data_IF_612598687601
#
_entry.id   IF_612598687601
#
_cell.length_a   1.000
_cell.length_b   1.000
_cell.length_c   1.000
_cell.angle_alpha   90.00
_cell.angle_beta   90.00
_cell.angle_gamma   90.00
#
_symmetry.space_group_name_H-M   'P 1'
#
loop_
_entity.id
_entity.type
_entity.pdbx_description
1 polymer ?
#
# COMPACT_ATOMS: atom_id res chain seq x y z
N UNK A 1 -38.88 -7.01 39.93
CA UNK A 1 -39.51 -6.75 38.42
C UNK A 1 -39.45 -8.04 38.00
N UNK A 2 -40.22 -9.14 37.34
CA UNK A 2 -39.92 -9.99 36.29
C UNK A 2 -39.48 -9.99 35.38
N UNK A 3 -38.11 -10.52 34.71
CA UNK A 3 -37.78 -10.49 33.71
C UNK A 3 -38.26 -11.53 32.83
N UNK A 4 -37.97 -11.24 31.69
CA UNK A 4 -38.77 -12.35 30.54
C UNK A 4 -37.38 -12.99 29.71
N UNK A 5 -36.15 -12.11 29.26
CA UNK A 5 -35.09 -12.95 28.72
C UNK A 5 -33.66 -12.37 29.94
N UNK A 6 -32.38 -12.77 29.77
CA UNK A 6 -31.76 -12.44 30.50
C UNK A 6 -30.27 -12.18 29.32
N UNK A 7 -29.72 -11.08 28.92
CA UNK A 7 -28.78 -11.11 28.35
C UNK A 7 -27.66 -10.15 28.79
N UNK A 8 -26.35 -11.64 28.77
CA UNK A 8 -25.37 -10.98 29.29
C UNK A 8 -24.01 -10.85 28.36
N UNK A 9 -23.45 -10.12 28.46
CA UNK A 9 -21.94 -9.58 27.87
C UNK A 9 -20.67 -9.30 28.73
N UNK A 10 -20.19 -9.53 28.46
CA UNK A 10 -18.44 -9.59 28.91
C UNK A 10 -17.63 -11.01 29.53
N UNK A 11 -16.23 -11.10 30.07
CA UNK A 11 -16.11 -12.51 30.39
C UNK A 11 -16.37 -12.55 31.69
N UNK A 12 -16.00 -11.54 32.30
CA UNK A 12 -16.68 -11.48 34.02
C UNK A 12 -18.28 -12.14 34.79
N UNK A 13 -19.00 -11.45 33.72
CA UNK A 13 -20.76 -11.59 34.18
C UNK A 13 -20.49 -13.23 33.09
N UNK A 14 -20.64 -13.01 32.34
CA UNK A 14 -20.59 -14.73 31.80
C UNK A 14 -20.16 -15.87 32.74
N UNK A 15 -18.72 -15.89 33.07
CA UNK A 15 -18.23 -16.63 33.77
C UNK A 15 -18.61 -17.12 35.11
N UNK A 16 -20.11 -16.24 35.69
CA UNK A 16 -20.68 -16.59 36.75
C UNK A 16 -21.76 -17.10 36.67
N UNK A 17 -22.27 -16.41 35.28
CA UNK A 17 -23.52 -17.32 34.53
C UNK A 17 -23.71 -18.36 34.17
N UNK A 18 -22.08 -18.54 33.46
CA UNK A 18 -21.91 -20.05 33.31
C UNK A 18 -21.64 -21.13 34.22
N UNK A 19 -21.43 -20.78 35.68
CA UNK A 19 -21.36 -21.43 36.72
C UNK A 19 -22.74 -22.12 37.27
N UNK A 20 -23.51 -21.50 36.74
CA UNK A 20 -25.26 -21.87 37.41
C UNK A 20 -25.51 -23.11 36.14
N UNK A 21 -25.58 -24.23 37.34
CA UNK A 21 -26.29 -25.08 36.48
C UNK A 21 -27.54 -24.97 36.25
N UNK A 22 -28.45 -23.87 36.59
CA UNK A 22 -30.08 -23.87 36.39
C UNK A 22 -30.47 -22.22 36.04
N UNK A 23 -31.35 -22.66 34.98
CA UNK A 23 -31.95 -21.32 34.16
C UNK A 23 -33.07 -21.10 34.50
N UNK A 24 -33.87 -20.19 35.61
CA UNK A 24 -35.33 -20.36 35.70
C UNK A 24 -35.81 -19.13 34.18
N UNK A 25 -35.40 -18.41 33.73
CA UNK A 25 -35.37 -17.34 32.64
C UNK A 25 -34.60 -17.78 31.56
N UNK A 26 -34.99 -17.58 29.95
CA UNK A 26 -34.18 -17.72 28.91
C UNK A 26 -33.15 -16.92 29.29
N UNK A 27 -31.78 -17.85 29.07
CA UNK A 27 -30.59 -16.51 29.28
C UNK A 27 -29.72 -17.18 27.97
N UNK A 28 -29.11 -15.65 27.36
CA UNK A 28 -28.23 -15.96 26.31
C UNK A 28 -26.97 -15.15 26.73
N UNK A 29 -25.84 -15.71 26.88
CA UNK A 29 -24.71 -15.14 27.07
C UNK A 29 -23.63 -15.11 25.64
N UNK A 30 -23.22 -13.74 25.54
CA UNK A 30 -22.23 -13.70 24.43
C UNK A 30 -20.88 -12.87 24.81
N UNK A 31 -20.28 -13.92 24.45
CA UNK A 31 -18.28 -13.20 24.48
C UNK A 31 -17.39 -13.70 23.08
N UNK A 32 -16.44 -12.89 24.12
CA UNK A 32 -14.92 -13.20 22.83
C UNK A 32 -14.65 -13.89 23.98
N UNK A 33 -13.73 -14.97 23.39
CA UNK A 33 -13.13 -15.96 23.98
C UNK A 33 -11.25 -16.04 23.48
N UNK A 34 -10.69 -16.04 23.69
CA UNK A 34 -8.98 -16.46 23.28
C UNK A 34 -9.02 -17.74 22.71
N UNK A 35 -8.27 -18.06 21.42
CA UNK A 35 -8.16 -19.65 21.07
C UNK A 35 -6.78 -20.21 22.24
N UNK A 36 -6.13 -19.36 22.27
CA UNK A 36 -4.99 -19.77 23.32
C UNK A 36 -5.90 -20.05 24.58
N UNK A 37 -6.58 -19.05 25.26
CA UNK A 37 -6.74 -19.94 26.19
C UNK A 37 -8.42 -20.67 26.77
N UNK A 38 -8.69 -21.27 25.45
CA UNK A 38 -9.87 -21.60 24.93
C UNK A 38 -9.20 -23.52 25.22
N UNK A 39 -8.17 -23.47 24.11
CA UNK A 39 -7.61 -24.74 23.75
C UNK A 39 -7.15 -25.90 25.26
N UNK A 40 -7.67 -25.53 26.06
CA UNK A 40 -7.88 -26.28 27.19
C UNK A 40 -9.69 -26.42 27.66
N UNK A 41 -9.88 -28.27 26.84
CA UNK A 41 -11.24 -28.08 26.64
C UNK A 41 -12.41 -28.37 27.42
N UNK A 42 -12.11 -27.58 28.48
CA UNK A 42 -13.43 -28.04 29.56
C UNK A 42 -14.48 -26.71 29.35
N UNK A 43 -13.82 -25.58 28.94
CA UNK A 43 -15.08 -24.90 28.80
C UNK A 43 -15.78 -24.78 27.24
N UNK A 44 -15.57 -26.04 26.77
CA UNK A 44 -16.11 -26.09 25.28
C UNK A 44 -17.65 -27.21 25.55
N UNK A 45 -17.92 -27.78 26.26
CA UNK A 45 -18.51 -28.95 26.44
C UNK A 45 -20.11 -28.06 26.41
N UNK A 46 -20.36 -27.45 25.76
CA UNK A 46 -22.06 -26.99 25.15
C UNK A 46 -22.97 -27.55 25.15
N UNK A 47 -23.38 -28.19 26.02
CA UNK A 47 -24.28 -29.41 26.45
C UNK A 47 -25.43 -28.43 26.01
N UNK A 48 -26.53 -29.01 25.55
CA UNK A 48 -27.72 -28.69 25.47
C UNK A 48 -28.39 -28.29 26.60
N UNK A 49 -28.43 -27.12 27.42
CA UNK A 49 -28.91 -27.03 29.03
C UNK A 49 -30.65 -26.34 28.50
N UNK A 50 -31.42 -26.28 28.93
CA UNK A 50 -32.66 -25.87 28.97
C UNK A 50 -32.68 -24.17 28.96
N UNK A 51 -33.06 -23.01 28.68
CA UNK A 51 -33.65 -21.85 29.23
C UNK A 51 -31.65 -21.33 29.01
N UNK A 52 -30.98 -22.12 28.03
CA UNK A 52 -29.60 -21.63 27.79
C UNK A 52 -28.92 -21.63 26.72
N UNK A 53 -28.41 -20.34 26.04
CA UNK A 53 -27.58 -20.57 25.06
C UNK A 53 -26.58 -19.55 25.22
N UNK A 54 -25.11 -19.97 24.77
CA UNK A 54 -23.81 -19.14 25.13
C UNK A 54 -23.68 -18.74 23.40
N UNK A 55 -23.74 -18.05 22.87
CA UNK A 55 -22.58 -17.59 21.57
C UNK A 55 -21.24 -16.95 21.70
N UNK A 56 -20.06 -17.58 21.74
CA UNK A 56 -18.63 -17.08 21.52
C UNK A 56 -18.45 -16.84 20.18
N UNK A 57 -17.77 -15.99 20.17
CA UNK A 57 -16.57 -15.53 19.38
C UNK A 57 -15.20 -15.62 19.31
N UNK A 58 -14.44 -16.63 18.84
CA UNK A 58 -13.23 -16.93 19.10
C UNK A 58 -12.44 -15.69 18.79
N UNK A 59 -11.46 -15.54 19.20
CA UNK A 59 -9.97 -14.14 19.01
C UNK A 59 -8.95 -14.94 19.10
N UNK A 60 -7.51 -14.73 18.32
CA UNK A 60 -6.32 -15.20 19.07
C UNK A 60 -5.53 -14.10 19.49
N UNK A 61 -4.91 -13.87 20.28
CA UNK A 61 -4.09 -13.28 20.79
C UNK A 61 -2.67 -13.24 19.54
N UNK A 62 -1.95 -14.80 19.47
CA UNK A 62 -0.91 -14.86 18.51
C UNK A 62 -1.50 -14.30 17.09
N UNK A 63 -2.23 -14.41 16.49
CA UNK A 63 -2.73 -13.64 15.26
C UNK A 63 -2.55 -12.26 15.03
N UNK A 64 -2.97 -11.42 16.23
CA UNK A 64 -2.61 -10.26 16.28
C UNK A 64 -1.26 -10.07 16.49
N UNK A 65 -0.43 -10.52 17.35
CA UNK A 65 0.78 -9.85 17.34
C UNK A 65 1.62 -10.57 16.11
N UNK A 66 1.18 -11.39 15.64
CA UNK A 66 1.48 -11.51 14.49
C UNK A 66 1.56 -10.60 12.99
N UNK A 67 0.54 -10.29 13.06
CA UNK A 67 0.14 -8.42 12.22
C UNK A 67 0.77 -7.59 12.77
N UNK A 68 1.11 -7.60 14.10
CA UNK A 68 2.21 -6.69 14.55
C UNK A 68 3.10 -6.66 14.18
N UNK A 69 3.52 -8.04 14.19
CA UNK A 69 5.20 -8.05 13.44
C UNK A 69 5.21 -7.73 12.24
N UNK A 70 4.39 -8.56 11.58
CA UNK A 70 4.51 -8.19 9.86
C UNK A 70 4.31 -6.56 9.73
N UNK A 71 3.85 -5.37 9.96
CA UNK A 71 3.27 -4.13 10.04
C UNK A 71 4.80 -3.36 11.01
N UNK A 72 5.07 -3.83 11.90
CA UNK A 72 6.37 -3.08 12.40
C UNK A 72 7.33 -3.83 13.16
N UNK A 73 7.67 -4.75 12.96
CA UNK A 73 8.66 -5.85 13.67
C UNK A 73 9.21 -5.67 14.84
N UNK A 74 8.37 -5.34 15.92
CA UNK A 74 9.26 -4.92 16.97
C UNK A 74 9.71 -6.05 17.91
N UNK A 75 10.20 -5.89 18.56
CA UNK A 75 11.66 -6.74 19.18
C UNK A 75 10.91 -7.08 21.03
N UNK A 76 10.43 -5.82 21.59
CA UNK A 76 9.98 -5.70 22.46
C UNK A 76 8.38 -5.36 22.45
N UNK A 77 7.69 -5.69 23.49
CA UNK A 77 6.05 -5.48 23.23
C UNK A 77 5.91 -5.38 24.82
N UNK A 78 5.00 -4.25 24.89
CA UNK A 78 4.18 -4.06 26.24
C UNK A 78 3.13 -4.89 26.08
N UNK A 79 2.11 -5.99 26.62
CA UNK A 79 0.83 -6.16 26.65
C UNK A 79 0.22 -5.60 27.60
N UNK A 80 -0.27 -4.47 27.47
CA UNK A 80 -1.76 -4.32 28.59
C UNK A 80 -2.83 -4.96 28.86
N UNK A 81 -3.09 -5.82 30.20
CA UNK A 81 -4.17 -6.48 29.94
C UNK A 81 -5.40 -5.65 31.45
N UNK A 82 -6.45 -5.55 31.20
CA UNK A 82 -7.06 -5.03 31.98
C UNK A 82 -6.69 -6.00 33.29
N UNK A 83 -7.07 -4.98 34.59
CA UNK A 83 -6.50 -6.15 35.62
C UNK A 83 -7.78 -7.06 36.05
N UNK A 84 -8.76 -6.86 35.97
CA UNK A 84 -10.01 -7.69 35.95
C UNK A 84 -9.86 -9.04 35.19
N UNK A 85 -9.10 -8.75 33.98
CA UNK A 85 -8.85 -10.11 32.84
C UNK A 85 -7.82 -10.82 33.76
N UNK A 86 -6.71 -9.93 33.72
CA UNK A 86 -5.36 -10.31 34.21
C UNK A 86 -5.97 -11.85 35.90
N UNK A 87 -6.22 -10.88 36.76
CA UNK A 87 -6.62 -11.98 37.43
C UNK A 87 -7.42 -13.11 37.88
N UNK A 88 -8.25 -13.15 36.97
CA UNK A 88 -9.40 -14.16 36.20
C UNK A 88 -9.12 -15.30 35.21
N UNK A 89 -7.55 -15.23 34.72
CA UNK A 89 -7.08 -15.80 33.84
C UNK A 89 -5.75 -16.04 33.66
N UNK A 90 -5.11 -17.19 33.87
CA UNK A 90 -3.39 -17.13 33.74
C UNK A 90 -3.45 -16.99 32.29
N UNK A 91 -3.11 -15.94 32.10
CA UNK A 91 -2.72 -15.55 30.44
C UNK A 91 -0.63 -15.01 30.54
N UNK A 92 -0.26 -15.68 31.65
CA UNK A 92 1.63 -15.45 31.55
C UNK A 92 2.22 -16.33 30.50
N UNK A 93 1.81 -17.60 30.70
CA UNK A 93 1.66 -18.93 30.15
C UNK A 93 1.93 -18.64 28.81
N UNK A 94 0.49 -18.10 28.08
CA UNK A 94 -0.27 -17.71 26.95
C UNK A 94 0.80 -17.19 26.30
N UNK A 95 1.13 -16.08 26.70
CA UNK A 95 1.79 -14.96 26.01
C UNK A 95 3.37 -15.23 26.23
N UNK A 96 3.80 -16.02 27.08
CA UNK A 96 5.10 -17.03 27.14
C UNK A 96 5.85 -17.84 26.01
N UNK A 97 4.25 -18.74 25.49
CA UNK A 97 4.92 -19.42 24.53
C UNK A 97 4.61 -18.70 23.21
N UNK A 98 3.62 -17.47 23.21
CA UNK A 98 3.26 -16.38 21.81
C UNK A 98 4.56 -15.69 21.52
N UNK A 99 5.51 -15.63 22.31
CA UNK A 99 6.78 -14.30 22.30
C UNK A 99 7.41 -15.59 22.13
N UNK A 100 7.28 -16.77 22.27
CA UNK A 100 8.98 -17.45 22.00
C UNK A 100 8.66 -18.09 20.31
N UNK A 101 7.21 -18.35 20.24
CA UNK A 101 6.78 -18.63 18.97
C UNK A 101 6.93 -17.51 17.53
N UNK A 102 6.59 -16.63 18.42
CA UNK A 102 7.10 -14.92 17.36
C UNK A 102 8.31 -14.60 17.65
N UNK A 103 9.27 -15.07 17.86
CA UNK A 103 10.59 -14.06 18.45
C UNK A 103 10.31 -12.94 18.82
N UNK A 104 9.37 -13.00 20.05
CA UNK A 104 9.37 -11.28 20.68
C UNK A 104 9.46 -11.26 22.12
N UNK A 105 10.02 -10.15 22.56
CA UNK A 105 9.49 -10.51 24.34
C UNK A 105 8.48 -9.66 24.45
N UNK A 106 7.35 -10.68 24.98
CA UNK A 106 6.17 -9.91 25.44
C UNK A 106 6.41 -9.62 26.93
N UNK A 107 5.98 -8.72 27.64
CA UNK A 107 6.13 -7.91 29.11
C UNK A 107 4.70 -7.74 29.13
N UNK A 108 3.72 -8.61 29.89
CA UNK A 108 2.33 -8.50 30.59
C UNK A 108 2.37 -7.35 31.59
N UNK A 109 1.61 -6.11 31.32
CA UNK A 109 1.48 -4.87 32.80
C UNK A 109 -0.22 -5.19 32.80
N UNK A 110 -1.15 -5.32 34.01
CA UNK A 110 -2.05 -5.15 34.07
C UNK A 110 -2.39 -3.36 34.03
N UNK A 111 -4.08 -3.07 33.58
CA UNK A 111 -4.06 -1.58 33.94
C UNK A 111 -5.48 -1.83 34.31
N UNK A 112 -6.30 -0.97 35.47
CA UNK A 112 -6.88 -0.02 35.64
C UNK A 112 -7.76 1.36 34.92
N UNK A 113 -6.85 1.97 35.13
CA UNK A 113 -6.61 3.50 34.38
C UNK A 113 -6.43 3.57 33.00
N UNK A 114 -6.18 4.76 32.24
CA UNK A 114 -5.58 5.02 31.38
C UNK A 114 -3.67 5.50 31.53
N UNK A 115 -4.23 6.40 32.99
CA UNK A 115 -2.61 6.57 33.47
C UNK A 115 -1.39 5.42 34.01
N UNK A 116 -2.03 4.35 34.16
CA UNK A 116 -1.80 2.83 34.41
C UNK A 116 -0.31 2.84 32.87
N UNK A 117 -1.55 2.87 31.50
CA UNK A 117 -0.82 2.61 30.35
C UNK A 117 0.40 3.27 30.21
N UNK A 118 0.00 4.82 29.95
CA UNK A 118 0.84 5.92 29.73
C UNK A 118 2.24 5.90 30.62
N UNK A 119 1.90 5.58 31.42
CA UNK A 119 3.59 5.80 32.98
C UNK A 119 4.35 4.40 32.79
N UNK A 120 3.84 3.33 31.79
CA UNK A 120 4.58 1.69 31.97
C UNK A 120 4.74 1.51 30.27
N UNK A 121 5.53 2.42 29.48
CA UNK A 121 4.99 2.34 27.90
C UNK A 121 6.81 2.64 27.56
N UNK A 122 7.55 3.07 28.57
CA UNK A 122 9.00 3.54 28.24
C UNK A 122 10.25 2.04 27.64
N UNK A 123 10.77 2.05 27.07
CA UNK A 123 12.00 1.12 26.73
C UNK A 123 11.10 -0.22 25.37
N UNK A 124 9.80 -0.16 25.53
CA UNK A 124 9.06 -0.70 24.26
C UNK A 124 8.87 -0.35 23.15
N UNK A 125 8.96 -1.32 22.07
CA UNK A 125 8.82 -1.17 20.78
C UNK A 125 7.33 -0.78 20.00
N UNK A 126 6.58 -1.51 20.96
CA UNK A 126 5.02 -1.49 20.26
C UNK A 126 4.52 -1.61 21.69
N UNK A 127 3.02 -1.48 21.47
CA UNK A 127 1.73 -1.48 22.44
C UNK A 127 0.97 -2.54 22.01
N UNK A 128 0.31 -3.38 22.93
CA UNK A 128 -0.78 -4.46 22.66
C UNK A 128 -1.66 -4.53 23.96
N UNK A 129 -2.85 -4.27 23.67
CA UNK A 129 -3.88 -3.97 24.40
C UNK A 129 -5.07 -5.06 24.37
N UNK A 130 -5.19 -5.57 25.20
CA UNK A 130 -5.95 -6.64 25.49
C UNK A 130 -7.06 -6.42 26.77
N UNK A 131 -8.26 -5.76 26.14
CA UNK A 131 -9.35 -5.55 26.92
C UNK A 131 -9.24 -4.08 27.01
N UNK A 132 -10.11 -2.55 27.58
CA UNK A 132 -10.50 -1.20 27.59
C UNK A 132 -11.56 -0.94 26.98
N UNK A 133 -12.56 -1.89 26.96
CA UNK A 133 -14.04 -1.81 26.22
C UNK A 133 -14.42 -0.86 27.17
N UNK A 134 -14.12 -0.08 28.21
CA UNK A 134 -14.83 0.88 29.12
C UNK A 134 -13.93 2.32 28.78
N UNK A 135 -13.17 2.00 28.44
CA UNK A 135 -12.48 3.63 28.13
C UNK A 135 -13.47 4.46 26.86
N UNK A 136 -13.45 5.92 26.58
CA UNK A 136 -14.49 6.48 26.13
C UNK A 136 -13.48 6.91 24.80
N UNK A 137 -14.60 7.38 23.87
CA UNK A 137 -13.64 7.65 22.55
C UNK A 137 -12.50 9.31 23.26
N UNK A 138 -12.97 9.97 24.06
CA UNK A 138 -11.52 10.89 24.74
C UNK A 138 -10.57 10.47 25.09
N UNK A 139 -10.73 9.35 25.58
CA UNK A 139 -9.62 8.68 26.39
C UNK A 139 -8.75 7.84 25.35
N UNK A 140 -9.47 7.31 24.53
CA UNK A 140 -8.51 7.03 23.34
C UNK A 140 -7.79 7.70 22.64
N UNK A 141 -8.70 8.68 22.12
CA UNK A 141 -7.95 9.88 21.61
C UNK A 141 -6.52 10.29 21.99
N UNK A 142 -6.74 10.70 23.37
CA UNK A 142 -5.46 10.90 24.08
C UNK A 142 -4.69 9.88 24.16
N UNK A 143 -4.93 8.78 24.56
CA UNK A 143 -3.93 7.46 24.93
C UNK A 143 -3.24 7.54 22.93
N UNK A 144 -4.07 7.24 21.83
CA UNK A 144 -3.32 7.41 20.89
C UNK A 144 -1.98 8.46 20.36
N UNK A 145 -2.71 9.78 20.56
CA UNK A 145 -1.92 11.10 20.68
C UNK A 145 -0.79 10.87 21.50
N UNK A 146 -0.71 10.02 22.49
CA UNK A 146 0.60 9.74 23.18
C UNK A 146 1.69 8.81 23.58
N UNK A 147 0.68 7.83 22.77
CA UNK A 147 1.81 6.56 21.68
C UNK A 147 2.17 7.36 20.63
N UNK A 148 1.54 7.52 19.79
CA UNK A 148 2.45 8.53 17.98
C UNK A 148 3.06 9.78 18.51
N UNK A 149 2.69 10.24 19.83
CA UNK A 149 4.07 10.92 20.31
C UNK A 149 5.32 10.77 20.50
N UNK A 150 5.15 9.51 20.94
CA UNK A 150 6.39 8.42 21.82
C UNK A 150 6.73 7.29 20.10
N UNK A 151 6.27 7.93 19.34
CA UNK A 151 6.52 6.60 18.15
C UNK A 151 6.21 5.23 18.15
N UNK A 152 5.55 4.94 18.97
CA UNK A 152 4.78 3.58 19.66
C UNK A 152 3.85 3.14 19.09
N UNK A 153 3.59 1.70 17.69
CA UNK A 153 2.93 1.43 17.43
C UNK A 153 1.60 0.94 18.18
N UNK A 154 0.58 1.31 18.10
CA UNK A 154 -0.45 0.42 19.04
C UNK A 154 -1.52 -0.59 18.30
N UNK A 155 -1.95 -1.97 18.58
CA UNK A 155 -2.37 -3.01 18.45
C UNK A 155 -3.94 -3.19 19.36
N UNK A 156 -4.78 -3.37 19.10
CA UNK A 156 -6.10 -3.19 20.39
C UNK A 156 -6.80 -4.72 20.32
N UNK A 157 -7.33 -5.29 20.91
CA UNK A 157 -8.38 -5.74 20.85
C UNK A 157 -9.86 -5.38 20.76
N UNK A 158 -9.81 -3.99 21.03
CA UNK A 158 -10.88 -3.71 21.00
C UNK A 158 -11.78 -2.94 19.70
N UNK A 159 -13.09 -2.85 19.37
CA UNK A 159 -13.40 -2.56 18.18
C UNK A 159 -12.78 -1.41 17.44
N UNK A 160 -13.16 -1.70 15.93
CA UNK A 160 -12.31 -0.88 14.93
C UNK A 160 -12.43 1.06 15.27
N UNK A 161 -13.81 1.28 16.29
CA UNK A 161 -13.99 2.58 16.77
C UNK A 161 -12.78 3.23 17.42
N UNK A 162 -11.70 2.17 18.39
CA UNK A 162 -10.47 2.57 18.57
C UNK A 162 -9.59 3.17 17.79
N UNK A 163 -9.51 1.97 16.36
CA UNK A 163 -8.59 2.30 16.02
C UNK A 163 -8.93 3.43 14.90
N UNK A 164 -10.10 3.97 14.41
CA UNK A 164 -10.69 5.66 14.37
C UNK A 164 -10.27 6.33 14.68
N UNK A 165 -10.05 6.33 15.95
CA UNK A 165 -10.02 7.44 17.44
C UNK A 165 -8.30 7.20 17.41
N UNK A 166 -7.95 7.05 16.41
CA UNK A 166 -6.32 7.16 16.66
C UNK A 166 -5.14 5.52 17.05
N UNK A 167 -6.14 4.58 17.75
CA UNK A 167 -5.04 3.72 17.57
C UNK A 167 -4.70 2.78 15.92
N UNK A 168 -3.23 2.38 15.65
CA UNK A 168 -2.68 1.75 14.49
C UNK A 168 -3.90 0.67 13.77
N UNK A 169 -3.69 0.17 14.75
CA UNK A 169 -4.49 -1.29 14.02
C UNK A 169 -5.54 -2.31 15.35
N UNK A 170 -6.30 -3.30 14.78
CA UNK A 170 -6.96 -4.41 15.21
C UNK A 170 -7.39 -5.21 13.83
N UNK A 171 -7.69 -6.53 14.59
CA UNK A 171 -8.18 -7.75 13.51
C UNK A 171 -9.32 -7.48 14.08
N UNK A 172 -10.20 -6.55 14.23
CA UNK A 172 -11.91 -6.57 14.09
C UNK A 172 -12.04 -6.12 12.66
N UNK A 173 -12.88 -6.04 11.80
CA UNK A 173 -13.66 -5.62 11.05
C UNK A 173 -15.07 -5.29 11.42
N UNK A 174 -15.95 -4.20 10.39
CA UNK A 174 -16.57 -3.46 11.29
C UNK A 174 -17.96 -4.58 11.52
N UNK A 175 -17.80 -5.72 10.31
CA UNK A 175 -19.14 -6.39 10.17
C UNK A 175 -19.09 -7.58 11.43
N UNK A 176 -18.11 -7.55 11.77
CA UNK A 176 -18.24 -8.89 13.37
C UNK A 176 -19.09 -8.12 14.19
N UNK A 177 -19.75 -7.12 14.74
CA UNK A 177 -20.29 -6.26 15.14
C UNK A 177 -21.86 -6.25 14.94
N UNK A 178 -22.01 -6.33 13.75
CA UNK A 178 -23.27 -6.18 13.39
C UNK A 178 -23.76 -7.99 13.18
N UNK A 179 -23.10 -8.88 12.63
CA UNK A 179 -23.26 -10.19 12.70
C UNK A 179 -23.64 -10.85 14.27
N UNK A 180 -22.69 -10.54 15.20
CA UNK A 180 -22.92 -10.50 16.38
C UNK A 180 -24.26 -9.93 16.94
N UNK A 181 -24.59 -8.85 16.52
CA UNK A 181 -26.32 -8.26 17.13
C UNK A 181 -27.00 -9.26 16.16
N UNK A 182 -27.31 -9.07 15.36
CA UNK A 182 -28.02 -10.03 14.65
C UNK A 182 -28.66 -11.30 15.23
N UNK A 183 -27.10 -12.29 15.20
CA UNK A 183 -26.97 -12.98 16.26
C UNK A 183 -28.21 -13.61 17.31
N UNK A 184 -27.84 -12.37 18.16
CA UNK A 184 -28.82 -11.92 19.55
C UNK A 184 -29.93 -11.61 19.19
N UNK A 185 -30.25 -10.63 18.06
CA UNK A 185 -31.88 -10.40 18.12
C UNK A 185 -32.43 -11.72 17.38
N UNK A 186 -32.13 -13.13 16.47
CA UNK A 186 -32.50 -14.31 16.04
C UNK A 186 -32.73 -15.05 17.43
N UNK A 187 -31.96 -15.16 18.71
CA UNK A 187 -32.23 -15.73 19.75
C UNK A 187 -33.14 -15.00 20.45
N UNK A 188 -33.20 -14.08 20.33
CA UNK A 188 -34.50 -12.98 21.42
C UNK A 188 -35.72 -13.83 20.60
N UNK A 189 -35.58 -13.30 19.15
CA UNK A 189 -36.85 -13.49 18.30
C UNK A 189 -37.42 -14.84 18.92
N UNK A 190 -36.60 -15.87 18.70
CA UNK A 190 -36.70 -17.59 19.33
C UNK A 190 -37.74 -17.74 20.75
N UNK A 191 -36.96 -17.13 21.49
CA UNK A 191 -37.67 -17.04 22.54
C UNK A 191 -39.09 -16.29 22.90
N UNK A 192 -39.25 -15.23 22.10
CA UNK A 192 -40.62 -14.50 22.40
C UNK A 192 -41.28 -15.24 21.35
N UNK A 193 -41.04 -15.80 20.60
CA UNK A 193 -42.12 -16.87 19.62
C UNK A 193 -42.51 -18.17 20.37
N UNK A 194 -41.73 -18.56 21.70
CA UNK A 194 -42.01 -19.74 22.25
C UNK A 194 -41.35 -20.47 21.66
N UNK A 195 -40.59 -20.61 20.81
CA UNK A 195 -39.53 -21.87 19.99
C UNK A 195 -38.52 -22.16 21.38
N UNK A 196 -37.99 -23.11 21.35
CA UNK A 196 -36.71 -23.69 21.99
C UNK A 196 -35.16 -22.49 20.96
N UNK A 197 -34.58 -22.11 21.81
CA UNK A 197 -33.29 -20.81 21.40
C UNK A 197 -33.24 -21.58 19.60
N UNK A 198 -33.06 -20.30 18.55
CA UNK A 198 -33.22 -21.15 17.23
C UNK A 198 -31.89 -21.66 17.07
N UNK A 199 -30.65 -21.63 17.72
CA UNK A 199 -29.35 -22.22 17.80
C UNK A 199 -28.87 -22.19 19.24
N UNK A 200 -28.02 -23.99 19.32
CA UNK A 200 -27.55 -24.56 20.26
C UNK A 200 -26.55 -23.46 20.36
N UNK A 201 -25.81 -23.42 21.49
CA UNK A 201 -24.39 -22.53 22.17
C UNK A 201 -23.39 -23.19 21.30
N UNK A 202 -23.07 -22.14 20.60
CA UNK A 202 -22.05 -22.49 19.44
C UNK A 202 -20.96 -21.33 19.34
N UNK A 203 -19.91 -21.55 18.77
CA UNK A 203 -18.90 -20.81 18.30
C UNK A 203 -19.41 -19.94 16.57
N UNK A 204 -19.12 -18.59 16.79
CA UNK A 204 -19.36 -17.81 15.55
C UNK A 204 -17.99 -17.59 14.72
N UNK A 205 -18.29 -18.32 14.15
CA UNK A 205 -16.80 -18.04 13.16
C UNK A 205 -16.63 -16.79 12.26
N UNK A 206 -16.43 -15.47 12.75
CA UNK A 206 -16.00 -14.67 11.73
C UNK A 206 -15.45 -14.36 10.65
N UNK A 207 -15.67 -14.10 9.94
CA UNK A 207 -14.53 -13.17 8.94
C UNK A 207 -13.40 -12.09 9.12
N UNK A 208 -12.59 -12.61 9.71
CA UNK A 208 -11.51 -11.53 10.00
C UNK A 208 -10.76 -10.53 8.80
N UNK A 209 -10.77 -9.64 9.70
CA UNK A 209 -9.65 -8.51 8.57
C UNK A 209 -8.95 -7.65 9.32
N UNK A 210 -7.87 -7.47 8.89
CA UNK A 210 -7.23 -6.27 9.75
C UNK A 210 -7.79 -5.30 9.46
N UNK A 211 -7.59 -4.20 10.69
CA UNK A 211 -8.10 -3.02 9.97
C UNK A 211 -6.67 -1.87 10.43
N UNK A 212 -6.66 -1.21 9.59
CA UNK A 212 -5.36 -0.83 9.56
C UNK A 212 -5.95 1.05 9.66
N UNK A 213 -4.95 1.87 10.86
CA UNK A 213 -5.87 3.57 10.77
C UNK A 213 -4.30 4.05 9.89
N UNK A 214 -4.57 4.90 8.36
CA UNK A 214 -3.83 5.14 7.47
C UNK A 214 -3.37 6.20 8.43
N UNK A 215 -3.74 7.46 9.13
CA UNK A 215 -3.13 8.63 9.39
C UNK A 215 -2.16 8.21 10.64
N UNK A 216 -2.46 7.33 11.92
CA UNK A 216 -1.51 6.31 12.26
C UNK A 216 -0.16 5.79 11.70
N UNK A 217 -0.54 5.08 11.14
CA UNK A 217 0.40 4.61 10.14
C UNK A 217 1.72 5.75 9.84
N UNK A 218 0.61 6.71 8.89
CA UNK A 218 1.90 7.56 8.37
C UNK A 218 2.22 8.65 9.67
N UNK A 219 1.64 8.75 10.08
CA UNK A 219 2.37 9.64 11.39
C UNK A 219 3.34 8.71 12.30
N UNK A 220 3.44 7.68 11.82
CA UNK A 220 4.43 6.83 12.58
C UNK A 220 5.83 5.89 11.54
N UNK A 221 5.26 6.66 10.63
CA UNK A 221 6.12 6.00 9.27
C UNK A 221 6.56 5.16 8.93
N UNK A 222 5.17 4.41 9.35
CA UNK A 222 5.35 2.81 8.94
C UNK A 222 4.49 2.77 7.54
N UNK A 223 5.35 2.06 6.81
CA UNK A 223 5.68 1.92 5.20
C UNK A 223 4.30 1.10 4.51
N UNK A 224 3.41 1.44 4.12
CA UNK A 224 2.04 0.41 3.54
C UNK A 224 2.35 -0.87 2.11
N UNK A 225 3.05 -1.56 2.53
CA UNK A 225 2.87 -2.82 1.34
C UNK A 225 1.99 -3.03 0.72
N UNK A 226 1.91 -3.11 -0.60
CA UNK A 226 0.44 -3.35 -1.76
C UNK A 226 0.13 -4.48 -0.97
N UNK A 227 0.56 -5.64 -0.44
CA UNK A 227 0.17 -6.60 -0.39
C UNK A 227 -1.42 -6.70 0.73
N UNK A 228 -0.72 -5.56 1.08
CA UNK A 228 -1.89 -5.37 2.48
C UNK A 228 -3.14 -4.46 2.02
N UNK A 229 -3.27 -4.24 0.72
CA UNK A 229 -4.34 -3.14 0.28
C UNK A 229 -5.62 -4.48 -0.22
N UNK A 230 -5.42 -5.48 -0.32
CA UNK A 230 -6.39 -6.25 -0.59
C UNK A 230 -7.25 -7.00 0.22
N UNK A 231 -6.56 -6.91 1.38
CA UNK A 231 -7.29 -8.00 2.77
C UNK A 231 -7.44 -7.30 3.88
N UNK A 232 -7.02 -5.63 3.91
CA UNK A 232 -6.81 -4.99 4.55
C UNK A 232 -8.17 -3.87 4.91
N UNK A 233 -8.69 -3.46 5.77
CA UNK A 233 -9.84 -2.51 6.06
C UNK A 233 -8.81 -1.17 6.28
N UNK A 234 -9.17 -0.36 5.89
CA UNK A 234 -8.29 1.52 6.27
C UNK A 234 -9.34 2.22 6.68
N UNK A 235 -9.21 2.84 7.64
CA UNK A 235 -9.63 3.89 8.46
C UNK A 235 -8.58 5.21 8.44
N UNK A 236 -9.54 6.29 8.72
CA UNK A 236 -8.38 7.67 8.47
C UNK A 236 -8.69 8.26 6.78
N UNK A 237 -7.87 9.45 6.58
CA UNK A 237 -7.74 10.08 5.54
C UNK A 237 -6.78 9.76 4.49
N UNK A 238 -7.50 8.71 3.64
CA UNK A 238 -6.62 8.71 2.44
C UNK A 238 -6.21 9.31 1.08
N UNK A 239 -6.83 10.70 1.36
CA UNK A 239 -7.23 12.05 0.46
C UNK A 239 -6.05 13.13 0.81
N UNK A 240 -5.47 13.04 2.09
CA UNK A 240 -4.17 13.77 2.42
C UNK A 240 -3.36 13.14 2.09
N UNK A 241 -2.69 12.38 1.09
CA UNK A 241 -1.49 12.68 0.48
C UNK A 241 -1.24 13.74 -0.42
N UNK A 242 -0.52 14.32 0.61
CA UNK A 242 0.68 15.40 -0.02
C UNK A 242 1.76 14.82 -1.04
N UNK A 243 1.20 14.76 -2.03
CA UNK A 243 2.06 14.37 -3.21
C UNK A 243 1.95 15.65 -4.04
N UNK A 244 3.39 16.28 -3.94
CA UNK A 244 3.82 16.97 -4.88
C UNK A 244 3.38 17.05 -6.24
N UNK A 245 2.95 16.19 -6.88
CA UNK A 245 2.09 15.74 -7.78
C UNK A 245 0.93 14.99 -7.68
N UNK A 246 0.22 15.48 -8.32
CA UNK A 246 -0.94 13.83 -8.51
C UNK A 246 -1.80 13.92 -9.93
N UNK A 247 -1.18 12.77 -10.39
CA UNK A 247 -1.38 12.29 -11.87
C UNK A 247 -3.13 11.91 -11.99
N UNK A 248 -3.18 12.18 -13.00
CA UNK A 248 -4.70 11.37 -13.28
C UNK A 248 -4.02 10.13 -14.28
N UNK A 249 -4.64 8.95 -14.68
CA UNK A 249 -3.97 8.09 -15.46
C UNK A 249 -4.26 8.54 -17.13
N UNK A 250 -4.94 9.88 -17.28
CA UNK A 250 -4.91 10.66 -18.64
C UNK A 250 -3.46 11.35 -18.64
N UNK A 251 -3.08 11.69 -17.82
CA UNK A 251 -1.79 12.61 -17.38
C UNK A 251 -0.97 11.43 -17.25
N UNK A 252 -0.31 10.25 -16.87
CA UNK A 252 0.75 9.70 -17.26
C UNK A 252 0.47 8.60 -18.61
N UNK A 253 0.25 8.93 -18.88
CA UNK A 253 -0.22 8.62 -20.58
C UNK A 253 0.26 9.32 -21.51
N UNK A 254 -0.39 10.69 -21.54
CA UNK A 254 0.50 11.41 -22.05
C UNK A 254 1.59 12.24 -21.79
N UNK A 255 2.13 12.14 -20.41
CA UNK A 255 3.57 12.09 -20.10
C UNK A 255 4.23 10.80 -20.13
N UNK A 256 3.93 9.96 -20.78
CA UNK A 256 5.19 8.62 -20.88
C UNK A 256 5.03 8.98 -22.52
N UNK A 257 3.86 8.90 -22.98
CA UNK A 257 4.11 9.01 -24.43
C UNK A 257 5.02 10.36 -25.17
N UNK A 258 4.66 11.50 -24.16
CA UNK A 258 5.57 12.89 -24.61
C UNK A 258 7.26 12.37 -23.91
N UNK A 259 7.33 11.89 -23.36
CA UNK A 259 8.88 11.31 -22.45
C UNK A 259 9.44 10.17 -22.90
N UNK A 260 8.72 9.28 -24.25
CA UNK A 260 8.94 8.23 -24.90
C UNK A 260 9.96 8.49 -25.89
N UNK A 261 11.39 8.32 -25.49
CA UNK A 261 12.68 8.72 -26.43
C UNK A 261 12.51 8.13 -27.82
N UNK A 262 12.15 6.67 -27.52
CA UNK A 262 11.45 6.14 -28.68
C UNK A 262 10.75 6.96 -29.94
N UNK A 263 9.69 7.38 -29.71
CA UNK A 263 8.81 8.93 -30.42
C UNK A 263 9.48 9.60 -30.41
N UNK A 264 10.43 10.52 -29.61
CA UNK A 264 11.05 11.31 -30.02
C UNK A 264 12.24 11.49 -31.17
N UNK A 265 12.92 10.12 -31.24
CA UNK A 265 13.58 9.79 -32.59
C UNK A 265 13.06 9.80 -33.20
N UNK A 266 11.82 8.67 -33.72
CA UNK A 266 11.18 8.94 -34.84
C UNK A 266 10.99 10.01 -35.16
N UNK A 267 10.51 11.10 -34.24
CA UNK A 267 9.93 12.77 -35.07
C UNK A 267 11.34 13.05 -35.69
N UNK A 268 12.20 12.76 -34.92
CA UNK A 268 13.58 13.76 -35.35
C UNK A 268 14.28 12.52 -36.74
N UNK A 269 13.73 11.29 -36.76
CA UNK A 269 14.35 10.98 -38.40
C UNK A 269 13.13 11.32 -39.38
N UNK A 270 12.06 11.85 -39.13
CA UNK A 270 11.42 12.12 -40.05
C UNK A 270 11.22 13.94 -40.33
N UNK A 271 12.11 14.76 -39.52
CA UNK A 271 12.63 15.86 -39.84
C UNK A 271 13.75 15.64 -40.35
N UNK A 272 14.87 14.66 -40.21
CA UNK A 272 16.18 14.47 -41.04
C UNK A 272 15.91 14.05 -42.31
N UNK A 273 14.75 13.23 -42.56
CA UNK A 273 14.73 12.98 -43.80
C UNK A 273 13.61 13.77 -45.47
N UNK A 274 13.46 14.92 -44.09
CA UNK A 274 13.13 16.37 -44.81
C UNK A 274 14.88 16.38 -45.62
N UNK A 275 15.29 16.69 -44.48
CA UNK A 275 16.87 17.17 -45.22
C UNK A 275 17.19 16.28 -46.15
N UNK A 276 17.31 15.75 -45.94
CA UNK A 276 17.41 14.15 -47.64
C UNK A 276 16.75 14.67 -48.36
N UNK A 277 15.82 14.53 -48.64
CA UNK A 277 14.98 15.21 -50.03
C UNK A 277 15.45 16.64 -50.22
N UNK A 278 15.84 17.38 -49.34
CA UNK A 278 16.37 18.71 -49.87
C UNK A 278 18.30 18.59 -50.38
N UNK A 279 19.08 17.55 -50.06
CA UNK A 279 19.89 17.52 -50.15
C UNK A 279 20.16 16.96 -51.59
N UNK A 280 19.11 15.82 -51.70
CA UNK A 280 19.52 15.16 -53.25
C UNK A 280 18.39 16.08 -54.33
N UNK A 281 17.66 16.89 -54.03
CA UNK A 281 17.27 18.11 -55.09
C UNK A 281 18.69 19.01 -55.22
N UNK A 282 19.45 19.44 -54.45
CA UNK A 282 20.42 20.02 -54.29
C UNK A 282 21.58 19.42 -55.32
N UNK A 283 21.19 18.56 -56.07
CA UNK A 283 22.42 18.07 -57.41
C UNK A 283 21.74 19.02 -58.69
N UNK A 284 20.81 19.65 -58.63
CA UNK A 284 20.13 20.16 -59.79
C UNK A 284 20.63 22.13 -59.49
N UNK A 285 20.87 22.06 -58.07
CA UNK A 285 20.90 23.22 -57.70
C UNK A 285 23.07 23.88 -58.75
N UNK A 286 23.08 24.78 -58.96
CA UNK A 286 24.45 25.93 -59.63
C UNK A 286 25.08 25.35 -58.75
N UNK A 287 26.52 24.75 -59.42
CA UNK A 287 27.72 24.78 -58.21
C UNK A 287 28.23 25.95 -58.90
N UNK A 288 28.99 26.84 -58.08
CA UNK A 288 30.32 27.61 -58.36
C UNK A 288 31.85 26.88 -57.63
N UNK A 289 32.60 26.41 -58.25
CA UNK A 289 33.89 26.43 -57.90
C UNK A 289 34.79 26.92 -57.98
N UNK A 290 35.85 27.97 -57.62
CA UNK A 290 36.84 28.70 -57.73
C UNK A 290 37.89 28.32 -57.24
N UNK A 291 39.07 28.11 -58.29
CA UNK A 291 40.39 27.16 -58.01
C UNK A 291 41.54 28.13 -58.20
N UNK A 292 42.51 28.65 -57.36
CA UNK A 292 44.15 29.51 -57.51
C UNK A 292 44.74 28.58 -57.95
N UNK A 293 45.67 28.31 -58.96
CA UNK A 293 47.04 27.92 -58.47
C UNK A 293 48.12 28.71 -58.08
N UNK A 294 49.04 28.49 -57.71
CA UNK A 294 50.52 29.21 -57.84
C UNK A 294 51.68 28.07 -58.65
N UNK A 295 52.53 28.58 -59.51
CA UNK A 295 53.47 27.59 -59.59
C UNK A 295 54.51 28.82 -59.85
N UNK A 296 56.11 27.89 -59.12
CA UNK A 296 57.12 29.17 -58.72
C UNK A 296 58.23 28.24 -59.95
N UNK A 297 59.34 28.89 -60.87
CA UNK A 297 59.95 27.85 -61.60
C UNK A 297 61.63 28.76 -60.77
N UNK A 298 62.22 27.88 -60.97
CA UNK A 298 63.82 28.56 -60.42
C UNK A 298 64.36 29.58 -61.41
N UNK A 299 64.86 30.47 -61.14
CA UNK A 299 65.33 31.67 -61.63
C UNK A 299 66.52 31.19 -62.97
N UNK A 300 66.97 30.49 -62.30
CA UNK A 300 68.21 30.22 -63.48
C UNK A 300 67.31 29.16 -64.58
N UNK A 301 66.57 28.17 -64.38
CA UNK A 301 65.79 28.01 -65.62
C UNK A 301 64.67 28.82 -66.10
N UNK A 302 63.88 29.58 -66.03
CA UNK A 302 63.23 30.74 -66.05
C UNK A 302 64.27 32.11 -67.03
N UNK A 303 65.59 32.36 -67.06
CA UNK A 303 66.46 32.84 -67.03
C UNK A 303 66.87 32.25 -69.36
N UNK A 304 66.97 31.04 -69.11
CA UNK A 304 67.62 30.07 -70.21
C UNK A 304 66.38 29.41 -71.03
N UNK A 305 65.07 29.80 -70.63
CA UNK A 305 63.83 29.50 -71.38
C UNK A 305 63.25 30.95 -71.76
N UNK A 306 64.28 32.16 -72.47
CA UNK A 306 63.77 33.31 -72.84
C UNK A 306 62.68 33.75 -72.75
N UNK A 307 61.99 34.23 -71.39
CA UNK A 307 60.72 34.54 -71.24
C UNK A 307 59.45 33.55 -71.54
N UNK A 308 59.95 32.25 -72.30
CA UNK A 308 58.74 31.53 -72.15
C UNK A 308 58.32 30.58 -71.20
N UNK A 309 58.61 30.28 -70.10
CA UNK A 309 58.27 30.34 -69.08
C UNK A 309 58.51 31.17 -67.73
N UNK A 310 58.01 31.77 -67.50
CA UNK A 310 58.13 32.66 -66.07
C UNK A 310 58.45 32.55 -64.49
N UNK A 311 58.87 32.95 -63.93
CA UNK A 311 59.35 32.49 -62.54
C UNK A 311 58.48 32.48 -61.79
N UNK A 312 57.54 33.39 -62.02
CA UNK A 312 56.04 33.14 -61.21
C UNK A 312 55.36 33.25 -62.18
N UNK A 313 53.97 32.29 -61.69
CA UNK A 313 52.70 32.09 -62.85
C UNK A 313 51.65 31.85 -62.15
N UNK A 314 50.75 32.62 -62.08
CA UNK A 314 49.23 32.39 -61.45
C UNK A 314 47.92 31.86 -62.03
N UNK A 315 47.38 30.89 -61.91
CA UNK A 315 46.33 30.69 -62.89
C UNK A 315 45.11 30.90 -61.56
N UNK A 316 43.70 31.41 -62.14
CA UNK A 316 42.70 31.12 -61.25
C UNK A 316 41.80 30.97 -62.25
N UNK A 317 40.89 30.24 -61.79
CA UNK A 317 39.39 29.38 -62.74
C UNK A 317 38.46 29.56 -61.89
N UNK A 318 37.57 30.24 -62.75
CA UNK A 318 35.88 29.83 -61.84
C UNK A 318 34.68 29.13 -62.98
N UNK A 319 34.55 28.09 -62.36
CA UNK A 319 33.51 27.30 -62.62
C UNK A 319 32.63 27.33 -62.65
N UNK A 320 31.34 27.93 -63.44
CA UNK A 320 29.71 27.29 -62.81
C UNK A 320 29.17 25.99 -63.50
N UNK A 321 29.19 25.38 -63.53
CA UNK A 321 28.38 23.94 -63.68
C UNK A 321 26.79 24.00 -63.06
N UNK A 322 25.86 23.45 -63.96
CA UNK A 322 24.24 22.66 -63.30
C UNK A 322 23.69 22.14 -64.40
N UNK A 323 23.35 21.01 -63.38
CA UNK A 323 22.98 19.90 -64.16
C UNK A 323 21.65 20.20 -64.46
N UNK A 324 21.60 20.45 -66.02
CA UNK A 324 19.87 20.04 -66.43
C UNK A 324 19.10 18.51 -66.57
N UNK A 325 19.90 17.78 -66.41
CA UNK A 325 19.27 16.46 -66.31
C UNK A 325 20.39 15.63 -66.37
N UNK A 326 19.98 14.00 -65.30
CA UNK A 326 20.28 13.10 -64.74
C UNK A 326 19.42 12.47 -63.99
N UNK A 327 19.74 10.90 -64.44
CA UNK A 327 18.76 9.96 -64.01
C UNK A 327 19.25 9.58 -63.36
N UNK A 328 20.93 9.26 -62.81
CA UNK A 328 20.59 9.07 -61.33
C UNK A 328 20.57 9.88 -60.01
N UNK A 329 20.02 11.23 -60.54
CA UNK A 329 19.95 12.29 -59.65
C UNK A 329 18.30 12.50 -59.56
N UNK A 330 17.63 12.09 -60.78
CA UNK A 330 15.79 11.90 -60.56
C UNK A 330 15.63 10.44 -59.64
N UNK A 331 16.50 9.87 -59.67
CA UNK A 331 16.37 8.45 -58.98
C UNK A 331 16.39 8.49 -57.70
N UNK A 332 17.43 9.25 -57.44
CA UNK A 332 18.13 9.69 -55.60
C UNK A 332 16.94 10.32 -55.32
N UNK A 333 16.07 11.30 -55.69
CA UNK A 333 14.89 12.25 -55.12
C UNK A 333 14.02 11.32 -55.18
N UNK A 334 13.82 10.16 -55.83
CA UNK A 334 12.82 9.86 -55.40
C UNK A 334 12.64 8.41 -54.68
N UNK A 335 13.63 7.64 -54.39
CA UNK A 335 14.40 7.55 -53.58
C UNK A 335 13.94 7.63 -52.01
N UNK A 336 14.90 8.71 -51.67
CA UNK A 336 14.63 9.89 -50.86
C UNK A 336 13.04 10.27 -50.54
N UNK A 337 12.27 10.53 -50.99
CA UNK A 337 11.03 10.77 -51.51
C UNK A 337 10.20 9.71 -50.62
N UNK A 338 10.31 8.68 -51.26
CA UNK A 338 10.19 6.94 -50.85
C UNK A 338 10.79 6.78 -49.11
N UNK A 339 11.66 7.01 -48.87
CA UNK A 339 11.93 7.00 -47.68
C UNK A 339 11.45 7.79 -46.54
N UNK A 340 11.29 8.74 -47.40
CA UNK A 340 10.55 9.91 -46.16
C UNK A 340 8.63 9.39 -46.00
N UNK A 341 8.18 8.80 -46.81
CA UNK A 341 6.71 8.58 -46.55
C UNK A 341 6.77 7.55 -45.85
N UNK A 342 7.65 6.01 -45.63
CA UNK A 342 8.12 5.31 -45.18
C UNK A 342 7.76 5.76 -43.35
N UNK A 343 8.72 6.42 -43.49
CA UNK A 343 9.37 7.01 -41.97
C UNK A 343 8.20 7.20 -41.60
N UNK A 344 7.21 8.30 -42.50
CA UNK A 344 5.71 9.14 -41.52
C UNK A 344 5.11 7.97 -41.39
N UNK A 345 4.58 7.26 -42.09
CA UNK A 345 3.68 5.94 -41.81
C UNK A 345 4.15 5.32 -40.72
N UNK A 346 5.29 4.79 -40.42
CA UNK A 346 6.00 4.29 -39.08
C UNK A 346 5.38 4.91 -38.02
N UNK A 347 5.64 6.37 -37.91
CA UNK A 347 4.93 7.44 -36.67
C UNK A 347 3.68 6.97 -36.64
N UNK A 348 2.94 7.20 -37.72
CA UNK A 348 0.90 7.18 -37.61
C UNK A 348 0.93 6.10 -36.68
N UNK A 349 1.97 4.35 -36.78
CA UNK A 349 1.82 3.40 -36.55
C UNK A 349 2.07 2.93 -35.21
N UNK A 350 2.55 4.03 -34.63
CA UNK A 350 2.81 4.04 -33.25
C UNK A 350 2.23 4.91 -32.28
#
# INVERSE_FOLDING_TARGET
SKFDIIISFGSVNNKVLVEKQDYPVPTIIFGFLSKEVVADKSLLDFKKVENFTAIATLHSYEEDLTYLKQLVSPKRVVVFVEQAFFDAIPLEGVFTSIGQTLDMELVLVPFVALDDIMDHVEGFDAVYMVGGYYFSDDEIKTLARFLIDRKLPSFTTTPVIDVENGLLATNHDKSEIEQFFRRVALNVESVVLGDEFSEPSSFLVLKRGLTLNYNTARALGIPLKYSYLTNTSFVGNLTEISADKKYSLLEVMQEAIAENLKLKTVVQDTLLSVEDVKLAKSNYLPNVTASASGVYVDPNLAEVANGQNPELSTFGNITLSQTVFSEAANANISIQKALREAQKENYNSE
#
